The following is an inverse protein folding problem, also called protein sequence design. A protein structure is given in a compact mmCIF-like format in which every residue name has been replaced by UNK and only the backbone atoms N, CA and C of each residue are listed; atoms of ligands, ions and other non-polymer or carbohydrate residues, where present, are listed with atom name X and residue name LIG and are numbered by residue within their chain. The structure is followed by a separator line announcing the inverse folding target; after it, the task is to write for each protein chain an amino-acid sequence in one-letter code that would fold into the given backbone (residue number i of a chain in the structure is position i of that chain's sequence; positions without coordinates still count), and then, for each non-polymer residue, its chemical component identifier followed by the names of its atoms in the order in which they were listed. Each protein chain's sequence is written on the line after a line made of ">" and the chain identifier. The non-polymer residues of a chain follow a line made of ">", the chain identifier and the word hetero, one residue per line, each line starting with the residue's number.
data_IF_109450633764
#
_entry.id   IF_109450633764
#
_cell.length_a   1.000
_cell.length_b   1.000
_cell.length_c   1.000
_cell.angle_alpha   90.00
_cell.angle_beta   90.00
_cell.angle_gamma   90.00
#
_symmetry.space_group_name_H-M   'P 1'
#
loop_
_entity.id
_entity.type
_entity.pdbx_description
1 polymer ?
#
# COMPACT_ATOMS: atom_id res chain seq x y z
N UNK A 1 -22.08 55.32 50.83
CA UNK A 1 -20.69 54.87 50.32
C UNK A 1 -20.88 53.35 50.47
N UNK A 2 -20.94 52.46 51.80
CA UNK A 2 -21.20 51.19 51.85
C UNK A 2 -21.90 50.26 51.04
N UNK A 3 -23.47 51.10 50.77
CA UNK A 3 -24.68 50.36 50.56
C UNK A 3 -24.20 50.22 48.72
N UNK A 4 -23.15 50.99 48.37
CA UNK A 4 -22.83 50.76 46.40
C UNK A 4 -22.01 50.01 46.61
N UNK A 5 -21.10 49.19 47.85
CA UNK A 5 -19.92 48.80 47.62
C UNK A 5 -20.45 47.19 46.93
N UNK A 6 -21.52 46.33 47.61
CA UNK A 6 -22.40 45.26 47.30
C UNK A 6 -22.76 44.99 45.90
N UNK A 7 -22.96 45.86 45.21
CA UNK A 7 -23.42 45.77 43.89
C UNK A 7 -22.08 45.94 43.05
N UNK A 8 -21.06 46.33 43.81
CA UNK A 8 -20.17 46.34 42.62
C UNK A 8 -19.87 45.39 42.79
N UNK A 9 -18.90 44.87 44.32
CA UNK A 9 -18.69 43.20 44.40
C UNK A 9 -19.14 42.09 43.72
N UNK A 10 -20.84 41.98 43.48
CA UNK A 10 -21.23 41.15 42.81
C UNK A 10 -21.36 41.48 41.37
N UNK A 11 -21.29 42.28 41.13
CA UNK A 11 -20.38 43.09 39.58
C UNK A 11 -18.98 42.34 38.93
N UNK A 12 -18.36 42.38 40.00
CA UNK A 12 -16.54 42.43 40.01
C UNK A 12 -16.91 40.61 39.77
N UNK A 13 -17.02 40.28 40.76
CA UNK A 13 -17.78 38.45 40.64
C UNK A 13 -17.56 38.05 39.61
N UNK A 14 -18.74 38.45 38.61
CA UNK A 14 -19.77 37.95 37.75
C UNK A 14 -18.79 38.27 36.63
N UNK A 15 -18.04 39.37 36.29
CA UNK A 15 -16.89 39.50 35.62
C UNK A 15 -16.15 38.74 35.30
N UNK A 16 -15.41 38.75 36.80
CA UNK A 16 -14.73 37.65 36.74
C UNK A 16 -14.86 35.97 36.28
N UNK A 17 -15.95 35.74 36.55
CA UNK A 17 -17.09 34.66 36.14
C UNK A 17 -16.53 33.91 34.61
N UNK A 18 -17.13 35.08 34.32
CA UNK A 18 -17.61 35.28 32.54
C UNK A 18 -16.09 35.08 31.92
N UNK A 19 -14.86 35.65 32.54
CA UNK A 19 -13.71 35.75 31.85
C UNK A 19 -13.12 34.40 32.06
N UNK A 20 -13.08 33.88 33.08
CA UNK A 20 -12.32 32.77 33.71
C UNK A 20 -12.89 31.78 32.30
N UNK A 21 -14.53 31.46 32.58
CA UNK A 21 -15.12 30.49 31.39
C UNK A 21 -14.65 31.06 30.36
N UNK A 22 -14.82 31.81 29.95
CA UNK A 22 -13.75 32.33 28.19
C UNK A 22 -12.54 32.06 27.87
N UNK A 23 -11.53 32.09 29.14
CA UNK A 23 -10.24 31.64 28.90
C UNK A 23 -10.34 29.94 28.89
N UNK A 24 -10.93 29.65 29.93
CA UNK A 24 -10.53 27.83 29.94
C UNK A 24 -11.32 27.46 28.66
N UNK A 25 -12.61 27.89 28.14
CA UNK A 25 -12.77 27.43 26.88
C UNK A 25 -12.02 27.80 25.71
N UNK A 26 -11.58 28.87 25.35
CA UNK A 26 -10.61 28.99 24.89
C UNK A 26 -9.51 27.80 24.73
N UNK A 27 -8.70 27.72 25.94
CA UNK A 27 -7.57 26.72 26.24
C UNK A 27 -7.85 25.86 25.80
N UNK A 28 -9.57 24.63 25.85
CA UNK A 28 -9.21 23.89 25.87
C UNK A 28 -9.62 23.52 23.92
N UNK A 29 -10.45 24.19 23.77
CA UNK A 29 -10.31 24.65 21.78
C UNK A 29 -9.17 24.30 21.31
N UNK A 30 -8.09 24.98 21.60
CA UNK A 30 -6.72 25.32 21.34
C UNK A 30 -6.15 23.70 21.44
N UNK A 31 -6.12 23.38 22.49
CA UNK A 31 -5.79 21.87 23.02
C UNK A 31 -6.13 20.90 22.05
N UNK A 32 -7.38 21.13 21.48
CA UNK A 32 -8.34 20.35 20.15
C UNK A 32 -8.19 20.46 19.01
N UNK A 33 -7.59 21.30 18.73
CA UNK A 33 -7.17 22.13 17.66
C UNK A 33 -5.52 21.58 17.73
N UNK A 34 -4.69 20.89 18.58
CA UNK A 34 -3.33 21.06 18.95
C UNK A 34 -3.19 19.21 18.10
N UNK A 35 -4.52 19.01 18.97
CA UNK A 35 -4.39 17.24 19.07
C UNK A 35 -4.91 16.86 17.61
N UNK A 36 -5.75 17.54 16.91
CA UNK A 36 -6.40 17.23 15.96
C UNK A 36 -5.63 17.35 14.85
N UNK A 37 -4.39 18.33 14.76
CA UNK A 37 -3.41 18.42 14.01
C UNK A 37 -2.41 17.79 13.82
N UNK A 38 -1.96 16.98 14.98
CA UNK A 38 -0.92 16.05 15.43
C UNK A 38 -1.79 14.51 14.54
N UNK A 39 -3.05 14.20 15.23
CA UNK A 39 -3.73 12.97 14.42
C UNK A 39 -3.34 13.29 12.79
N UNK A 40 -3.64 14.54 12.30
CA UNK A 40 -3.65 14.25 11.05
C UNK A 40 -2.09 14.24 10.35
N UNK A 41 -1.11 14.82 11.46
CA UNK A 41 0.01 14.78 10.99
C UNK A 41 0.85 13.43 10.84
N UNK A 42 0.35 12.35 11.86
CA UNK A 42 0.53 11.56 11.80
C UNK A 42 0.22 10.50 10.94
N UNK A 43 -1.28 10.69 10.28
CA UNK A 43 -2.01 9.96 9.41
C UNK A 43 -0.89 10.59 7.74
N UNK A 44 -0.44 11.90 7.28
CA UNK A 44 -0.02 12.29 6.49
C UNK A 44 1.28 11.77 6.18
N UNK A 45 2.26 11.45 7.79
CA UNK A 45 3.16 10.81 7.57
C UNK A 45 3.35 9.18 7.34
N UNK A 46 2.37 8.75 7.71
CA UNK A 46 2.25 7.14 7.43
C UNK A 46 2.08 7.17 5.70
N UNK A 47 1.20 7.92 5.20
CA UNK A 47 1.02 7.64 3.97
C UNK A 47 2.13 8.19 3.53
N UNK A 48 2.86 9.17 3.66
CA UNK A 48 4.25 9.75 2.77
C UNK A 48 5.11 8.22 2.93
N UNK A 49 5.27 7.45 4.05
CA UNK A 49 6.20 6.44 3.87
C UNK A 49 5.59 5.18 3.36
N UNK A 50 4.44 5.39 3.25
CA UNK A 50 4.10 3.93 2.25
C UNK A 50 4.51 4.23 0.92
N UNK A 51 4.08 5.48 0.51
CA UNK A 51 4.38 6.04 -0.84
C UNK A 51 6.20 5.88 -0.98
N UNK A 52 6.72 6.04 0.06
CA UNK A 52 8.35 5.96 -0.48
C UNK A 52 8.51 4.41 -0.73
N UNK A 53 7.95 3.92 0.32
CA UNK A 53 8.07 2.21 0.54
C UNK A 53 7.39 1.42 -0.71
N UNK A 54 6.54 1.62 -1.39
CA UNK A 54 5.95 0.81 -2.76
C UNK A 54 7.37 0.87 -4.05
N UNK A 55 8.03 2.28 -3.96
CA UNK A 55 9.24 1.78 -5.12
C UNK A 55 10.18 0.54 -4.73
N UNK A 56 10.46 0.14 -2.98
CA UNK A 56 11.83 -0.57 -2.67
C UNK A 56 10.38 -2.34 -3.10
N UNK A 57 8.97 -1.59 -2.27
CA UNK A 57 8.34 -2.82 -2.98
C UNK A 57 8.33 -3.86 -4.24
N UNK A 58 7.90 -2.83 -4.97
CA UNK A 58 7.82 -3.23 -6.84
C UNK A 58 9.40 -3.55 -7.21
N UNK A 59 10.62 -3.32 -6.59
CA UNK A 59 12.01 -3.56 -6.80
C UNK A 59 11.78 -5.11 -6.39
N UNK A 60 11.45 -5.31 -5.09
CA UNK A 60 11.77 -6.64 -4.66
C UNK A 60 11.22 -7.50 -5.26
N UNK A 61 9.43 -7.36 -5.65
CA UNK A 61 8.75 -8.51 -6.32
C UNK A 61 9.83 -8.36 -7.68
N UNK A 62 10.40 -7.46 -8.35
CA UNK A 62 10.22 -7.60 -9.42
C UNK A 62 11.78 -8.33 -9.91
N UNK A 63 13.17 -8.12 -8.86
CA UNK A 63 13.69 -9.34 -8.82
C UNK A 63 13.65 -10.23 -8.45
N UNK A 64 12.37 -11.25 -7.47
CA UNK A 64 12.06 -11.86 -7.56
C UNK A 64 11.36 -12.92 -8.95
N UNK A 65 10.58 -11.90 -9.95
CA UNK A 65 9.86 -12.62 -11.19
C UNK A 65 11.14 -12.75 -11.85
N UNK A 66 12.35 -11.40 -12.28
CA UNK A 66 13.32 -11.55 -13.19
C UNK A 66 13.99 -12.85 -12.83
N UNK A 67 14.35 -13.65 -11.53
CA UNK A 67 14.58 -14.44 -11.15
C UNK A 67 13.92 -15.64 -11.73
N UNK A 68 13.14 -16.07 -11.30
CA UNK A 68 11.65 -16.80 -11.59
C UNK A 68 11.64 -16.92 -12.94
N UNK A 69 12.12 -15.98 -14.33
CA UNK A 69 11.28 -16.18 -15.57
C UNK A 69 12.45 -16.71 -16.45
N UNK A 70 13.43 -16.43 -16.29
CA UNK A 70 14.74 -17.76 -16.81
C UNK A 70 14.48 -18.98 -16.18
N UNK A 71 13.82 -19.51 -14.95
CA UNK A 71 13.99 -20.70 -14.71
C UNK A 71 12.30 -21.02 -15.48
N UNK A 72 11.53 -20.66 -16.02
CA UNK A 72 10.15 -20.59 -16.32
C UNK A 72 10.57 -20.97 -18.00
N UNK A 73 11.30 -19.56 -18.67
CA UNK A 73 11.72 -20.15 -19.60
C UNK A 73 12.62 -21.40 -20.42
N UNK A 74 13.58 -21.82 -19.34
CA UNK A 74 14.15 -23.14 -19.67
C UNK A 74 13.49 -24.14 -19.07
N UNK A 75 12.41 -24.13 -18.40
CA UNK A 75 11.22 -25.39 -18.70
C UNK A 75 10.61 -25.46 -19.34
N UNK A 76 9.99 -24.44 -20.05
CA UNK A 76 9.72 -24.33 -20.99
C UNK A 76 10.01 -24.78 -22.06
N UNK A 77 11.45 -24.41 -22.16
CA UNK A 77 11.76 -24.51 -23.64
C UNK A 77 12.41 -26.02 -23.80
N UNK A 78 12.79 -26.48 -22.55
CA UNK A 78 13.45 -28.02 -22.22
C UNK A 78 12.07 -28.91 -22.75
N UNK A 79 10.81 -28.62 -22.15
CA UNK A 79 9.24 -29.50 -22.21
C UNK A 79 9.25 -29.29 -23.50
N UNK A 80 9.00 -28.36 -24.72
CA UNK A 80 9.16 -28.29 -26.05
C UNK A 80 10.71 -29.30 -26.60
N UNK A 81 11.47 -29.00 -26.30
CA UNK A 81 12.62 -29.87 -27.11
C UNK A 81 11.93 -31.30 -26.80
N UNK A 82 11.82 -31.74 -25.56
CA UNK A 82 11.30 -32.84 -25.16
C UNK A 82 10.22 -33.73 -25.96
N UNK A 83 9.27 -32.57 -25.85
CA UNK A 83 8.17 -33.16 -27.23
C UNK A 83 7.84 -32.82 -28.54
N UNK A 84 9.32 -32.40 -28.71
CA UNK A 84 9.61 -31.89 -30.42
C UNK A 84 9.55 -33.76 -31.50
N UNK A 85 8.79 -33.74 -31.77
CA UNK A 85 8.95 -35.01 -32.63
C UNK A 85 10.04 -34.29 -33.84
N UNK A 86 10.72 -34.94 -34.17
CA UNK A 86 11.88 -34.43 -35.51
C UNK A 86 11.57 -35.61 -36.32
N UNK A 87 11.77 -35.47 -37.27
CA UNK A 87 12.11 -36.59 -38.83
C UNK A 87 12.94 -36.35 -39.79
N UNK A 88 14.02 -37.06 -39.85
CA UNK A 88 14.76 -36.54 -40.50
C UNK A 88 14.53 -36.85 -42.06
N UNK A 89 14.90 -36.21 -43.29
CA UNK A 89 14.85 -36.28 -44.86
C UNK A 89 15.43 -37.43 -45.28
N UNK A 90 16.05 -37.94 -44.71
CA UNK A 90 17.00 -39.37 -44.94
C UNK A 90 15.56 -40.40 -44.88
N UNK A 91 15.29 -40.49 -43.87
CA UNK A 91 13.96 -41.31 -43.02
C UNK A 91 12.38 -41.51 -43.43
N UNK A 92 11.89 -40.81 -44.37
CA UNK A 92 10.57 -40.38 -44.98
C UNK A 92 9.83 -41.67 -45.75
N UNK A 93 10.12 -42.61 -44.66
CA UNK A 93 9.10 -44.11 -45.44
C UNK A 93 7.45 -43.89 -44.72
N UNK A 94 6.39 -44.69 -45.50
CA UNK A 94 5.03 -44.55 -45.03
C UNK A 94 5.09 -44.67 -43.66
N UNK A 95 5.79 -45.78 -43.26
CA UNK A 95 5.86 -46.21 -42.07
C UNK A 95 5.83 -45.09 -40.75
N UNK A 96 7.34 -44.52 -41.15
CA UNK A 96 7.71 -43.48 -40.28
C UNK A 96 6.84 -42.34 -40.53
N UNK A 97 6.10 -41.91 -41.56
CA UNK A 97 5.45 -41.30 -41.28
C UNK A 97 4.52 -41.31 -40.83
N UNK A 98 3.58 -43.01 -40.98
CA UNK A 98 2.32 -43.20 -39.76
C UNK A 98 2.63 -43.02 -37.92
N UNK A 99 3.68 -43.79 -38.00
CA UNK A 99 4.20 -43.13 -36.50
C UNK A 99 4.70 -41.65 -36.02
N UNK A 100 4.81 -41.01 -36.99
CA UNK A 100 5.06 -39.33 -36.48
C UNK A 100 3.43 -39.14 -36.06
N UNK A 101 2.97 -39.27 -37.09
CA UNK A 101 1.41 -38.74 -37.16
C UNK A 101 0.57 -39.08 -36.12
N UNK A 102 1.06 -40.73 -35.29
CA UNK A 102 0.52 -41.13 -34.42
C UNK A 102 0.95 -40.50 -33.03
N UNK A 103 2.46 -39.97 -33.22
CA UNK A 103 3.12 -39.29 -32.10
C UNK A 103 2.94 -38.00 -31.76
N UNK A 104 2.30 -37.35 -32.91
CA UNK A 104 1.72 -36.14 -32.83
C UNK A 104 0.03 -35.96 -32.60
N UNK A 105 -0.46 -36.99 -32.52
CA UNK A 105 -2.10 -36.75 -32.18
C UNK A 105 -2.19 -37.14 -30.51
N UNK A 106 -0.75 -37.46 -29.84
CA UNK A 106 -1.08 -37.46 -28.34
C UNK A 106 -0.51 -36.58 -27.31
N UNK A 107 -0.42 -35.76 -28.38
CA UNK A 107 0.51 -34.42 -27.65
C UNK A 107 -0.70 -33.38 -27.62
#
# INVERSE_FOLDING_TARGET
>A
MKKLLIPIIILAVLAFGIYSWAVGFNNTAVTYEANAKTEWSNVESAYQRRNDLIGNLVKTVQGAADFEKGTLESVIKARAEATKTTINAGDLTPENMAKFQQAQSGL
#
